data_IF_185291266107
#
_entry.id   IF_185291266107
#
_cell.length_a   1.000
_cell.length_b   1.000
_cell.length_c   1.000
_cell.angle_alpha   90.00
_cell.angle_beta   90.00
_cell.angle_gamma   90.00
#
_symmetry.space_group_name_H-M   'P 1'
#
loop_
_entity.id
_entity.type
_entity.pdbx_description
1 polymer ?
#
# COMPACT_ATOMS: atom_id res chain seq x y z
N UNK A 1 -21.24 -49.16 -82.66
CA UNK A 1 -20.03 -48.97 -83.51
C UNK A 1 -19.26 -47.31 -83.00
N UNK A 2 -18.02 -47.57 -83.61
CA UNK A 2 -17.30 -45.98 -83.79
C UNK A 2 -16.19 -45.85 -82.97
N UNK A 3 -15.21 -46.64 -82.75
CA UNK A 3 -13.72 -45.27 -82.45
C UNK A 3 -13.18 -44.61 -82.51
N UNK A 4 -12.27 -44.43 -81.79
CA UNK A 4 -10.69 -43.54 -81.45
C UNK A 4 -11.06 -42.20 -80.77
N UNK A 5 -10.12 -41.24 -80.46
CA UNK A 5 -8.66 -41.57 -80.31
C UNK A 5 -7.83 -40.90 -79.19
N UNK A 6 -6.72 -40.98 -78.37
CA UNK A 6 -5.93 -41.06 -77.85
C UNK A 6 -4.84 -40.06 -78.47
N UNK A 7 -4.43 -38.71 -77.53
CA UNK A 7 -2.85 -38.24 -77.00
C UNK A 7 -3.23 -37.07 -76.07
N UNK A 8 -2.05 -36.54 -75.85
CA UNK A 8 -0.31 -36.83 -75.67
C UNK A 8 0.00 -36.29 -74.16
N UNK A 9 1.14 -36.84 -73.52
CA UNK A 9 2.03 -36.44 -72.11
C UNK A 9 2.67 -35.43 -72.44
N UNK A 10 2.81 -34.55 -71.03
CA UNK A 10 3.67 -34.22 -70.67
C UNK A 10 4.22 -34.27 -69.22
N UNK A 11 5.23 -33.88 -68.53
CA UNK A 11 5.99 -34.47 -67.66
C UNK A 11 6.29 -33.89 -66.43
N UNK A 12 6.44 -34.06 -64.85
CA UNK A 12 7.74 -34.33 -63.80
C UNK A 12 6.67 -33.84 -62.85
N UNK A 13 7.12 -34.72 -61.78
CA UNK A 13 7.75 -34.01 -60.01
C UNK A 13 6.45 -34.32 -59.24
N UNK A 14 6.84 -35.28 -58.21
CA UNK A 14 6.18 -35.79 -56.83
C UNK A 14 6.20 -34.80 -55.72
N UNK A 15 5.39 -34.59 -55.07
CA UNK A 15 5.86 -35.52 -53.83
C UNK A 15 4.80 -36.02 -53.22
N UNK A 16 5.17 -37.33 -52.70
CA UNK A 16 4.74 -38.44 -51.38
C UNK A 16 4.60 -37.77 -50.22
N UNK A 17 3.42 -37.28 -49.13
CA UNK A 17 2.97 -36.97 -48.08
C UNK A 17 2.08 -37.41 -47.73
N UNK A 18 1.33 -38.68 -48.73
CA UNK A 18 0.17 -39.59 -47.28
C UNK A 18 0.36 -40.40 -46.89
N UNK A 19 1.30 -41.50 -47.10
CA UNK A 19 1.41 -42.61 -46.18
C UNK A 19 2.00 -42.58 -44.92
N UNK A 20 2.60 -41.90 -44.76
CA UNK A 20 4.24 -41.70 -43.43
C UNK A 20 3.20 -41.41 -41.82
N UNK A 21 1.92 -40.91 -42.65
CA UNK A 21 1.39 -40.72 -41.26
C UNK A 21 0.95 -41.89 -40.47
N UNK A 22 0.27 -42.99 -40.76
CA UNK A 22 -0.14 -43.94 -40.06
C UNK A 22 1.01 -45.30 -39.43
N UNK A 23 2.18 -44.99 -39.95
CA UNK A 23 3.25 -46.22 -39.50
C UNK A 23 3.81 -45.55 -38.12
N UNK A 24 3.96 -44.07 -38.11
CA UNK A 24 4.35 -43.11 -37.17
C UNK A 24 3.53 -43.18 -35.44
N UNK A 25 2.12 -43.38 -35.85
CA UNK A 25 1.30 -43.58 -34.72
C UNK A 25 1.00 -44.35 -34.32
N UNK A 26 1.98 -45.89 -34.25
CA UNK A 26 2.24 -47.30 -33.85
C UNK A 26 3.25 -47.26 -33.25
N UNK A 27 3.81 -46.53 -33.38
CA UNK A 27 5.31 -46.79 -32.44
C UNK A 27 5.57 -45.72 -30.94
N UNK A 28 4.62 -45.23 -30.87
CA UNK A 28 4.21 -44.45 -29.41
C UNK A 28 4.10 -44.83 -28.64
N UNK A 29 3.27 -46.19 -28.66
CA UNK A 29 2.71 -46.94 -27.92
C UNK A 29 3.34 -47.87 -27.00
N UNK A 30 4.59 -48.05 -26.94
CA UNK A 30 5.60 -49.10 -26.68
C UNK A 30 6.82 -48.39 -25.64
N UNK A 31 6.18 -46.81 -25.25
CA UNK A 31 7.30 -46.41 -24.39
C UNK A 31 6.57 -45.98 -22.86
N UNK A 32 5.33 -45.77 -22.89
CA UNK A 32 4.47 -45.58 -21.45
C UNK A 32 4.67 -46.63 -20.43
N UNK A 33 5.29 -47.82 -20.49
CA UNK A 33 5.43 -49.12 -19.35
C UNK A 33 6.61 -48.78 -18.21
N UNK A 34 6.70 -47.72 -18.62
CA UNK A 34 8.48 -47.02 -17.32
C UNK A 34 8.08 -45.85 -16.96
N UNK A 35 7.18 -45.33 -16.93
CA UNK A 35 6.88 -43.92 -16.85
C UNK A 35 5.74 -43.99 -15.38
N UNK A 36 5.65 -44.74 -14.57
CA UNK A 36 4.34 -44.29 -13.43
C UNK A 36 5.67 -45.13 -12.38
N UNK A 37 6.32 -44.72 -12.31
CA UNK A 37 6.86 -44.73 -10.40
C UNK A 37 7.62 -43.22 -10.59
N UNK A 38 7.10 -42.25 -11.00
CA UNK A 38 7.75 -41.10 -10.32
C UNK A 38 6.15 -40.14 -10.06
N UNK A 39 4.96 -40.92 -8.89
CA UNK A 39 4.06 -40.24 -8.04
C UNK A 39 3.94 -41.16 -7.08
N UNK A 40 4.61 -41.00 -6.38
CA UNK A 40 5.14 -41.06 -5.14
C UNK A 40 5.84 -40.42 -4.07
N UNK A 41 5.59 -38.97 -4.04
CA UNK A 41 6.94 -38.14 -3.05
C UNK A 41 6.38 -36.72 -2.64
N UNK A 42 6.25 -36.33 -1.62
CA UNK A 42 6.05 -35.08 -1.28
C UNK A 42 4.82 -33.84 -1.80
N UNK A 43 3.61 -34.28 -1.50
CA UNK A 43 3.11 -33.36 -0.85
C UNK A 43 3.74 -32.59 0.14
N UNK A 44 4.50 -31.45 -0.11
CA UNK A 44 4.68 -30.09 0.76
C UNK A 44 4.51 -29.09 0.02
N UNK A 45 3.22 -28.44 0.07
CA UNK A 45 2.48 -27.08 -0.02
C UNK A 45 3.56 -26.47 0.62
N UNK A 46 4.48 -25.93 0.26
CA UNK A 46 5.89 -25.65 0.95
C UNK A 46 5.38 -24.17 0.43
N UNK A 47 4.49 -23.73 1.35
CA UNK A 47 4.01 -21.82 1.52
C UNK A 47 5.78 -21.58 1.55
N UNK A 48 6.32 -21.10 0.96
CA UNK A 48 7.04 -20.18 0.33
C UNK A 48 7.22 -19.04 1.12
N UNK A 49 7.13 -19.10 2.77
CA UNK A 49 7.24 -17.97 3.67
C UNK A 49 8.05 -16.83 2.77
N UNK A 50 7.10 -16.01 1.96
CA UNK A 50 8.12 -14.96 1.43
C UNK A 50 8.77 -13.67 3.22
N UNK A 51 9.66 -13.93 3.56
CA UNK A 51 10.59 -13.40 4.29
C UNK A 51 10.18 -11.98 4.69
N UNK A 52 9.64 -11.37 5.58
CA UNK A 52 8.91 -10.23 4.94
C UNK A 52 10.29 -9.11 5.56
N UNK A 53 10.84 -8.62 4.40
CA UNK A 53 11.66 -7.75 4.38
C UNK A 53 11.35 -6.63 5.41
N UNK A 54 12.67 -6.51 6.37
CA UNK A 54 12.21 -6.05 7.67
C UNK A 54 12.86 -4.51 7.36
N UNK A 55 11.50 -3.59 7.91
CA UNK A 55 11.80 -1.96 7.21
C UNK A 55 12.87 -1.47 7.77
N UNK A 56 13.07 -1.08 6.66
CA UNK A 56 14.07 -0.01 7.33
C UNK A 56 13.62 1.24 8.58
N UNK A 57 14.66 1.44 9.56
CA UNK A 57 14.31 1.96 10.81
C UNK A 57 13.94 3.56 10.22
N UNK A 58 13.09 4.23 10.68
CA UNK A 58 12.39 5.13 9.96
C UNK A 58 11.30 5.16 8.78
N UNK A 59 11.78 4.30 8.31
CA UNK A 59 10.55 3.94 6.80
C UNK A 59 8.97 3.91 7.06
N UNK A 60 8.29 3.57 7.98
CA UNK A 60 7.20 4.03 8.70
C UNK A 60 6.97 5.09 8.68
N UNK A 61 7.64 5.77 9.74
CA UNK A 61 7.66 7.45 10.13
C UNK A 61 7.49 8.49 8.57
N UNK A 62 8.56 8.28 7.70
CA UNK A 62 8.36 9.03 6.68
C UNK A 62 7.33 8.32 5.47
N UNK A 63 6.60 7.35 5.48
CA UNK A 63 5.29 6.94 5.35
C UNK A 63 3.84 7.91 5.90
N UNK A 64 3.73 8.06 7.40
CA UNK A 64 2.78 8.50 8.01
C UNK A 64 2.88 9.97 7.68
N UNK A 65 4.36 10.79 7.96
CA UNK A 65 4.30 12.27 7.61
C UNK A 65 3.50 12.52 5.57
N UNK A 66 4.00 11.57 5.04
CA UNK A 66 3.53 11.92 3.79
C UNK A 66 1.35 11.58 3.85
N UNK A 67 1.51 10.70 4.23
CA UNK A 67 -0.18 10.28 4.42
C UNK A 67 -0.78 11.31 5.09
N UNK A 68 -0.51 11.93 6.72
CA UNK A 68 -1.26 12.81 7.15
C UNK A 68 -1.28 14.19 6.40
N UNK A 69 0.44 14.53 5.94
CA UNK A 69 0.20 15.89 4.92
C UNK A 69 -0.86 15.96 3.79
N UNK A 70 -1.37 14.41 3.50
CA UNK A 70 -2.06 14.54 1.83
C UNK A 70 -3.61 14.95 2.40
N UNK A 71 -3.76 14.08 3.74
CA UNK A 71 -5.50 13.78 4.14
C UNK A 71 -5.90 15.17 4.51
N UNK A 72 -4.96 15.54 5.91
CA UNK A 72 -5.59 16.99 6.39
C UNK A 72 -6.95 16.74 7.56
N UNK A 73 -7.11 15.22 7.98
CA UNK A 73 -8.05 14.81 8.71
C UNK A 73 -7.62 15.18 9.72
N UNK A 74 -8.36 15.04 11.05
CA UNK A 74 -8.01 15.62 12.73
C UNK A 74 -7.58 14.21 13.11
N UNK A 75 -6.63 14.44 13.83
CA UNK A 75 -5.81 13.34 14.53
C UNK A 75 -6.04 13.33 15.94
N UNK A 76 -7.07 14.29 16.71
CA UNK A 76 -7.49 13.97 17.76
C UNK A 76 -8.68 13.59 18.15
N UNK A 77 -8.93 12.42 18.59
CA UNK A 77 -10.32 12.29 18.65
C UNK A 77 -11.21 13.12 19.58
N UNK A 78 -12.70 13.22 18.70
CA UNK A 78 -13.67 14.32 19.24
C UNK A 78 -14.01 14.55 20.59
N UNK A 79 -14.58 12.53 21.18
CA UNK A 79 -14.83 12.49 22.45
C UNK A 79 -13.73 13.16 23.32
N UNK A 80 -12.56 12.73 24.06
CA UNK A 80 -11.42 13.97 24.72
C UNK A 80 -11.64 14.75 24.69
N UNK A 81 -11.55 15.50 23.36
CA UNK A 81 -11.13 17.04 22.93
C UNK A 81 -12.13 17.91 23.04
N UNK A 82 -13.61 17.06 23.42
CA UNK A 82 -14.80 17.67 23.71
C UNK A 82 -14.63 17.67 25.43
N UNK A 83 -14.03 17.13 26.36
CA UNK A 83 -14.11 16.65 27.49
C UNK A 83 -13.31 17.68 28.38
N UNK A 84 -11.93 17.96 27.65
CA UNK A 84 -11.21 19.10 27.75
C UNK A 84 -11.39 20.32 27.60
N UNK A 85 -12.41 20.64 26.64
CA UNK A 85 -13.14 21.84 26.44
C UNK A 85 -14.08 22.28 27.65
N UNK A 86 -14.67 21.23 27.78
CA UNK A 86 -15.83 21.25 29.00
C UNK A 86 -15.12 21.74 30.10
N UNK A 87 -14.31 21.26 30.43
CA UNK A 87 -13.69 21.24 31.53
C UNK A 87 -12.80 22.32 31.92
N UNK A 88 -12.63 23.02 30.77
CA UNK A 88 -11.81 24.12 30.55
C UNK A 88 -12.72 25.06 30.90
N UNK A 89 -14.12 25.15 30.40
CA UNK A 89 -15.04 26.43 30.42
C UNK A 89 -15.32 26.18 31.47
N UNK A 90 -15.64 24.88 32.74
CA UNK A 90 -16.21 25.10 34.01
C UNK A 90 -15.13 25.70 34.88
N UNK A 91 -13.68 25.82 34.94
CA UNK A 91 -13.15 26.76 35.23
C UNK A 91 -13.52 27.94 35.69
N UNK A 92 -13.91 28.47 33.95
CA UNK A 92 -13.96 30.02 33.77
C UNK A 92 -15.41 30.50 34.50
N UNK A 93 -16.31 29.52 34.42
CA UNK A 93 -18.08 29.48 34.99
C UNK A 93 -18.18 30.25 35.98
N UNK A 94 -17.02 30.56 37.00
CA UNK A 94 -17.62 30.82 38.42
C UNK A 94 -18.78 30.63 38.88
N UNK A 95 -19.24 29.21 39.21
CA UNK A 95 -20.31 28.55 39.44
C UNK A 95 -21.46 29.10 39.14
N UNK A 96 -21.99 29.79 38.15
CA UNK A 96 -22.96 29.92 37.07
C UNK A 96 -23.62 28.22 36.71
N UNK A 97 -24.42 28.56 36.04
CA UNK A 97 -25.28 27.39 35.94
C UNK A 97 -24.49 27.06 34.39
N UNK A 98 -24.38 25.44 33.92
CA UNK A 98 -23.63 24.72 33.07
C UNK A 98 -23.76 25.07 31.75
N UNK A 99 -22.99 25.89 31.27
CA UNK A 99 -22.70 26.01 29.63
C UNK A 99 -22.95 25.11 28.65
N UNK A 100 -23.69 25.45 27.57
CA UNK A 100 -24.01 24.60 26.24
C UNK A 100 -23.60 25.06 25.41
N UNK A 101 -22.47 23.79 24.76
CA UNK A 101 -21.45 24.39 23.66
C UNK A 101 -22.92 23.43 22.51
N UNK A 102 -21.98 24.63 21.25
CA UNK A 102 -22.68 23.94 20.13
C UNK A 102 -21.58 22.66 19.38
N UNK A 103 -22.20 21.81 18.99
CA UNK A 103 -21.58 20.88 17.90
C UNK A 103 -20.46 21.30 17.32
N UNK A 104 -20.97 22.03 16.34
CA UNK A 104 -20.21 23.11 15.30
C UNK A 104 -19.29 23.75 16.27
N UNK A 105 -19.61 24.09 17.49
CA UNK A 105 -18.28 25.10 18.02
C UNK A 105 -17.10 24.27 18.91
N UNK A 106 -17.52 22.93 19.30
CA UNK A 106 -16.57 22.11 19.33
C UNK A 106 -15.68 21.75 17.99
N UNK A 107 -15.86 21.60 16.69
CA UNK A 107 -15.41 21.07 15.55
C UNK A 107 -14.39 22.36 15.20
N UNK A 108 -15.30 23.64 15.07
CA UNK A 108 -13.57 24.84 14.94
C UNK A 108 -12.94 25.02 16.03
N UNK A 109 -13.19 24.99 17.38
CA UNK A 109 -11.76 24.98 18.53
C UNK A 109 -10.78 23.95 18.38
N UNK A 110 -11.12 22.47 17.59
CA UNK A 110 -10.31 21.19 17.43
C UNK A 110 -9.55 21.93 16.17
N UNK A 111 -10.39 22.56 15.13
CA UNK A 111 -9.46 22.68 13.71
C UNK A 111 -8.55 23.54 13.89
N UNK A 112 -9.11 24.71 15.01
CA UNK A 112 -8.28 25.74 15.29
C UNK A 112 -6.81 24.90 16.02
N UNK A 113 -7.55 24.74 17.14
CA UNK A 113 -6.07 23.68 18.17
C UNK A 113 -5.01 22.73 17.21
N UNK A 114 -5.83 21.86 16.51
CA UNK A 114 -4.67 21.12 15.50
C UNK A 114 -4.00 22.30 14.65
N UNK A 115 -4.61 22.88 14.10
CA UNK A 115 -3.80 23.66 13.16
C UNK A 115 -2.78 24.78 13.72
N UNK A 116 -2.84 24.81 14.92
CA UNK A 116 -1.99 25.55 15.89
C UNK A 116 -0.73 24.73 15.97
N UNK A 117 -1.46 23.74 16.49
CA UNK A 117 -0.07 22.32 17.08
C UNK A 117 0.74 22.25 15.91
N UNK A 118 0.09 21.98 15.08
CA UNK A 118 1.24 21.24 13.36
C UNK A 118 2.16 22.50 13.20
N UNK A 119 1.54 23.56 13.17
CA UNK A 119 2.12 24.96 12.68
C UNK A 119 3.57 25.39 14.12
N UNK A 120 3.11 25.13 14.82
CA UNK A 120 3.99 24.74 16.26
C UNK A 120 5.49 23.87 16.13
N UNK A 121 4.87 21.96 15.27
CA UNK A 121 5.70 21.52 15.41
C UNK A 121 6.35 21.94 14.42
N UNK A 122 6.09 22.37 13.21
CA UNK A 122 6.79 22.78 12.15
C UNK A 122 7.65 23.37 12.29
N UNK A 123 7.67 24.96 13.36
CA UNK A 123 8.61 25.91 13.80
C UNK A 123 9.57 24.73 14.87
N UNK A 124 9.17 24.20 15.65
CA UNK A 124 10.28 23.38 16.77
C UNK A 124 10.94 22.27 15.45
N UNK A 125 10.77 21.74 14.70
CA UNK A 125 11.37 20.73 13.81
C UNK A 125 12.40 21.81 13.09
N UNK A 126 12.17 22.61 12.44
CA UNK A 126 13.21 23.77 12.33
C UNK A 126 14.25 24.13 13.20
N UNK A 127 14.30 24.19 14.34
CA UNK A 127 14.35 24.82 15.07
C UNK A 127 15.64 23.29 15.50
N UNK A 128 14.70 22.43 15.79
CA UNK A 128 15.71 21.06 16.36
C UNK A 128 16.56 20.68 14.71
N UNK A 129 16.50 21.14 13.65
CA UNK A 129 17.48 20.86 12.39
C UNK A 129 18.47 22.10 12.54
N UNK A 130 18.33 23.25 12.49
CA UNK A 130 19.05 24.00 13.27
C UNK A 130 20.56 23.82 14.43
N UNK A 131 19.74 23.34 15.04
CA UNK A 131 20.59 22.36 16.40
C UNK A 131 21.23 21.08 15.77
N UNK A 132 21.15 20.62 14.52
CA UNK A 132 21.51 19.37 13.91
C UNK A 132 20.95 17.80 14.16
N UNK A 133 19.79 18.48 15.00
CA UNK A 133 19.32 17.03 15.56
C UNK A 133 17.91 16.59 14.25
N UNK A 134 17.53 15.16 14.27
CA UNK A 134 16.23 14.81 13.96
C UNK A 134 14.93 14.93 14.84
N UNK A 135 15.45 14.82 16.07
CA UNK A 135 14.11 14.66 17.25
C UNK A 135 14.12 16.05 17.66
N UNK A 136 12.66 16.45 17.58
CA UNK A 136 12.51 17.36 18.82
C UNK A 136 12.46 17.48 20.11
N UNK A 137 12.87 18.20 21.02
CA UNK A 137 12.85 18.22 22.38
C UNK A 137 12.18 19.39 22.75
N UNK A 138 11.81 19.55 24.20
CA UNK A 138 10.79 20.74 24.63
C UNK A 138 11.76 21.89 24.24
N UNK A 139 13.16 21.93 24.84
CA UNK A 139 13.39 23.32 24.59
C UNK A 139 13.61 24.08 23.24
N UNK A 140 13.02 22.99 22.17
CA UNK A 140 12.83 23.41 20.59
C UNK A 140 11.31 24.20 20.73
N UNK A 141 10.42 23.59 21.26
CA UNK A 141 9.20 24.55 21.43
C UNK A 141 9.24 25.46 22.68
N UNK A 142 10.03 25.51 23.48
CA UNK A 142 9.96 26.75 24.48
C UNK A 142 10.64 27.84 23.74
N UNK A 143 11.75 27.35 23.12
CA UNK A 143 12.66 28.59 21.94
C UNK A 143 11.47 28.88 21.03
N UNK A 144 10.82 28.37 20.01
CA UNK A 144 9.52 28.58 19.24
C UNK A 144 8.60 29.50 19.61
N UNK A 145 8.06 29.23 21.35
CA UNK A 145 7.11 30.14 21.67
C UNK A 145 7.94 31.08 22.21
N UNK A 146 9.34 31.44 22.57
CA UNK A 146 9.63 32.62 23.05
C UNK A 146 9.56 33.50 21.68
N UNK A 147 10.41 33.02 20.45
CA UNK A 147 10.15 34.05 19.59
C UNK A 147 8.73 34.33 18.69
N UNK A 148 7.67 33.26 18.75
CA UNK A 148 6.34 33.98 18.54
C UNK A 148 6.04 34.91 19.19
N UNK A 149 6.02 35.21 21.01
CA UNK A 149 5.29 36.09 21.67
C UNK A 149 4.65 35.38 22.35
N UNK A 150 4.17 34.01 22.56
CA UNK A 150 2.72 33.22 23.11
C UNK A 150 2.96 32.89 24.12
N UNK A 151 4.11 33.26 25.19
CA UNK A 151 3.97 34.05 26.75
C UNK A 151 5.43 34.53 26.69
#
# INVERSE_FOLDING_TARGET
MARTKQTARKVSAEPMGKQEKRLSQQLRTKRDTHRSMASMGKSSTQQRIKKAIPKKRGAGVLKDIRRYQRTGELLIPRFPFRRIVREIMERYNNGQDPLRIQSLAVDALQEAAEAYLVNLFEDANMAAIHARRVTIMPKDLDLVRKIRREL
#
